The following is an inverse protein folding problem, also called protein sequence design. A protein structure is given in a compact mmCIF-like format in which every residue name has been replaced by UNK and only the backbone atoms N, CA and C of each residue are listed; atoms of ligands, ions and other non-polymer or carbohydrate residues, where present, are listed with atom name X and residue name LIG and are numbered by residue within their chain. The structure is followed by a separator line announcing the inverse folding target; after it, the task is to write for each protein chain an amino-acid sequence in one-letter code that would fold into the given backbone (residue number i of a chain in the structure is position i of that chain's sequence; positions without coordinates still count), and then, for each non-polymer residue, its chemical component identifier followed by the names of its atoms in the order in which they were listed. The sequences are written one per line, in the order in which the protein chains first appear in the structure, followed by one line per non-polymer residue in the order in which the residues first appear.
data_IF_342156947706
#
_entry.id   IF_342156947706
#
_cell.length_a   1.000
_cell.length_b   1.000
_cell.length_c   1.000
_cell.angle_alpha   90.00
_cell.angle_beta   90.00
_cell.angle_gamma   90.00
#
_symmetry.space_group_name_H-M   'P 1'
#
loop_
_entity.id
_entity.type
_entity.pdbx_description
1 polymer ?
#
# COMPACT_ATOMS: atom_id res chain seq x y z
N UNK A 1 17.70 -5.90 -23.59
CA UNK A 1 18.70 -6.20 -22.29
C UNK A 1 17.32 -6.72 -21.34
N UNK A 2 17.80 -7.85 -21.19
CA UNK A 2 16.60 -8.24 -20.17
C UNK A 2 16.77 -7.77 -18.89
N UNK A 3 16.06 -7.33 -17.91
CA UNK A 3 15.99 -6.50 -16.64
C UNK A 3 16.51 -8.22 -15.76
N UNK A 4 17.01 -7.26 -14.82
CA UNK A 4 17.44 -8.47 -13.75
C UNK A 4 16.24 -8.22 -12.47
N UNK A 5 15.80 -9.53 -11.73
CA UNK A 5 14.50 -9.34 -10.95
C UNK A 5 15.42 -8.22 -9.88
N UNK A 6 16.37 -8.06 -9.41
CA UNK A 6 17.52 -7.21 -8.56
C UNK A 6 16.83 -5.77 -9.09
N UNK A 7 17.27 -5.75 -10.39
CA UNK A 7 16.90 -3.76 -11.21
C UNK A 7 15.23 -3.87 -11.32
N UNK A 8 14.60 -4.77 -11.60
CA UNK A 8 12.96 -4.56 -11.49
C UNK A 8 13.07 -3.77 -10.29
N UNK A 9 13.31 -4.54 -8.72
CA UNK A 9 12.99 -4.25 -7.49
C UNK A 9 13.64 -2.56 -6.62
N UNK A 10 14.81 -2.71 -7.58
CA UNK A 10 15.21 -1.47 -7.44
C UNK A 10 14.45 -0.19 -7.58
N UNK A 11 13.88 -0.08 -9.03
CA UNK A 11 13.01 0.59 -9.60
C UNK A 11 11.74 0.94 -9.46
N UNK A 12 11.02 0.00 -8.80
CA UNK A 12 10.01 -0.22 -8.42
C UNK A 12 9.86 0.54 -6.56
N UNK A 13 11.10 0.47 -6.15
CA UNK A 13 11.35 1.00 -5.24
C UNK A 13 11.71 2.32 -5.18
N UNK A 14 12.52 3.08 -6.25
CA UNK A 14 12.20 4.24 -6.75
C UNK A 14 10.79 5.02 -6.70
N UNK A 15 9.89 4.09 -7.61
CA UNK A 15 8.95 4.48 -7.83
C UNK A 15 7.69 4.55 -6.71
N UNK A 16 8.21 3.82 -6.02
CA UNK A 16 7.50 4.07 -4.73
C UNK A 16 7.60 5.30 -3.97
N UNK A 17 9.07 5.67 -3.77
CA UNK A 17 9.54 6.39 -3.61
C UNK A 17 8.92 8.03 -3.84
N UNK A 18 9.03 8.28 -4.93
CA UNK A 18 8.28 9.39 -6.03
C UNK A 18 6.25 9.25 -5.51
N UNK A 19 6.29 8.08 -5.62
CA UNK A 19 4.52 7.89 -5.34
C UNK A 19 4.29 8.70 -3.90
N UNK A 20 5.37 8.74 -2.63
CA UNK A 20 4.95 9.28 -1.09
C UNK A 20 5.98 10.25 -1.73
N UNK A 21 6.20 10.70 -2.56
CA UNK A 21 7.12 12.42 -2.26
C UNK A 21 5.57 13.14 -2.76
N UNK A 22 5.14 12.12 -3.97
CA UNK A 22 3.80 13.71 -4.42
C UNK A 22 2.99 13.74 -3.65
N UNK A 23 3.22 14.83 -3.19
CA UNK A 23 2.16 15.86 -2.49
C UNK A 23 0.92 16.30 -3.01
N UNK A 24 0.12 16.35 -3.99
CA UNK A 24 -1.24 16.30 -4.71
C UNK A 24 -1.97 14.99 -4.72
N UNK A 25 -3.02 14.86 -3.99
CA UNK A 25 -3.31 13.65 -3.85
C UNK A 25 -3.84 12.86 -5.24
N UNK A 26 -4.30 13.63 -6.06
CA UNK A 26 -5.03 14.10 -7.50
C UNK A 26 -4.00 13.27 -8.04
N UNK A 27 -2.35 13.69 -8.54
CA UNK A 27 -1.27 13.09 -8.42
C UNK A 27 -1.06 12.16 -8.37
N UNK A 28 -1.44 11.37 -7.55
CA UNK A 28 -0.74 10.13 -7.02
C UNK A 28 -1.36 8.91 -7.86
N UNK A 29 -2.54 9.34 -8.60
CA UNK A 29 -2.82 8.20 -9.90
C UNK A 29 -1.80 8.08 -11.02
N UNK A 30 -1.30 8.67 -11.25
CA UNK A 30 -0.35 8.32 -11.69
C UNK A 30 0.62 7.14 -12.06
N UNK A 31 0.32 6.40 -10.61
CA UNK A 31 1.28 5.66 -10.20
C UNK A 31 0.81 4.34 -10.26
N UNK A 32 -1.16 4.45 -10.58
CA UNK A 32 -2.16 3.62 -10.41
C UNK A 32 -2.42 2.90 -12.06
N UNK A 33 -2.66 2.30 -12.18
CA UNK A 33 -3.34 1.32 -12.86
C UNK A 33 -5.10 1.71 -12.94
N UNK A 34 -5.43 2.48 -14.11
CA UNK A 34 -6.93 2.95 -13.90
C UNK A 34 -7.95 1.46 -13.03
N UNK A 35 -7.37 0.00 -13.60
CA UNK A 35 -8.16 -1.00 -12.63
C UNK A 35 -7.52 -1.44 -11.50
N UNK A 36 -6.71 -0.30 -10.75
CA UNK A 36 -5.76 -0.50 -9.63
C UNK A 36 -7.33 -1.10 -8.69
N UNK A 37 -7.07 -1.91 -7.93
CA UNK A 37 -7.85 -2.22 -6.70
C UNK A 37 -7.68 -1.84 -5.56
N UNK A 38 -8.31 -2.26 -4.48
CA UNK A 38 -7.74 -1.84 -3.03
C UNK A 38 -8.54 -3.38 -2.32
N UNK A 39 -7.93 -3.94 -1.46
CA UNK A 39 -8.51 -4.44 -0.36
C UNK A 39 -7.99 -4.48 1.01
N UNK A 40 -8.97 -4.34 2.11
CA UNK A 40 -8.28 -4.30 3.40
C UNK A 40 -8.87 -5.28 4.00
N UNK A 41 -7.91 -6.10 4.57
CA UNK A 41 -7.77 -7.37 5.62
C UNK A 41 -8.31 -7.20 6.96
N UNK A 42 -8.14 -5.59 7.46
CA UNK A 42 -8.44 -5.31 9.03
C UNK A 42 -9.88 -4.92 9.12
N UNK A 43 -10.38 -4.70 10.23
CA UNK A 43 -11.78 -4.27 10.07
C UNK A 43 -12.21 -2.74 10.55
N UNK A 44 -12.63 -2.26 9.80
CA UNK A 44 -13.25 -1.85 8.88
C UNK A 44 -12.82 -2.39 7.62
N UNK A 45 -13.55 -3.46 7.08
CA UNK A 45 -13.32 -3.74 5.46
C UNK A 45 -13.25 -2.71 4.44
N UNK A 46 -12.47 -1.69 3.97
CA UNK A 46 -12.36 -1.21 2.83
C UNK A 46 -12.02 -2.00 1.42
N UNK A 47 -12.66 -1.24 0.50
CA UNK A 47 -12.20 -2.17 -1.08
C UNK A 47 -12.80 -1.26 -2.31
N UNK A 48 -12.03 -1.13 -3.04
CA UNK A 48 -11.89 -0.77 -4.68
C UNK A 48 -11.83 -1.40 -5.44
N UNK A 49 -12.67 -0.97 -6.72
CA UNK A 49 -12.72 -1.57 -7.70
C UNK A 49 -11.98 -0.68 -8.76
N UNK A 50 -11.22 0.14 -8.52
CA UNK A 50 -10.84 1.27 -9.93
C UNK A 50 -9.75 2.30 -8.58
N UNK A 51 -9.31 2.64 -9.69
CA UNK A 51 -8.34 3.70 -8.59
C UNK A 51 -8.65 5.41 -8.61
N UNK A 52 -9.86 5.64 -8.96
CA UNK A 52 -10.29 6.75 -9.03
C UNK A 52 -11.65 6.57 -7.42
N UNK A 53 -11.69 5.46 -6.86
CA UNK A 53 -12.18 5.09 -5.51
C UNK A 53 -11.40 5.10 -4.83
N UNK A 54 -9.99 4.90 -4.85
CA UNK A 54 -8.70 4.70 -4.03
C UNK A 54 -8.38 5.84 -3.73
N UNK A 55 -8.54 6.83 -4.69
CA UNK A 55 -7.87 8.28 -4.37
C UNK A 55 -9.36 9.19 -3.84
N UNK A 56 -10.05 8.52 -3.33
CA UNK A 56 -11.45 9.11 -3.17
C UNK A 56 -10.98 9.19 -1.61
N UNK A 57 -10.96 7.34 -1.19
CA UNK A 57 -10.26 7.03 0.02
C UNK A 57 -9.07 7.88 0.37
N UNK A 58 -7.87 8.36 -0.38
CA UNK A 58 -7.31 9.03 0.41
C UNK A 58 -7.71 10.46 0.44
N UNK A 59 -8.34 11.00 0.30
CA UNK A 59 -9.01 11.92 0.33
C UNK A 59 -10.06 11.89 1.79
N UNK A 60 -10.92 10.90 1.80
CA UNK A 60 -11.44 10.74 2.66
C UNK A 60 -10.83 10.12 4.04
N UNK A 61 -9.38 9.73 4.22
CA UNK A 61 -8.54 8.89 5.26
C UNK A 61 -9.28 9.31 6.52
N UNK A 62 -9.00 10.97 6.26
CA UNK A 62 -8.90 11.59 7.86
C UNK A 62 -10.43 11.18 9.12
N UNK A 63 -11.53 11.03 8.52
CA UNK A 63 -12.22 10.41 9.71
C UNK A 63 -11.63 8.65 10.26
N UNK A 64 -11.54 7.64 8.91
CA UNK A 64 -11.06 6.34 9.62
C UNK A 64 -10.03 7.13 10.89
N UNK A 65 -9.10 7.74 10.31
CA UNK A 65 -7.30 7.84 11.22
C UNK A 65 -8.04 8.00 12.41
N UNK A 66 -8.94 9.27 12.59
CA UNK A 66 -10.30 9.78 13.99
C UNK A 66 -10.55 8.50 14.63
N UNK A 67 -10.92 7.52 13.89
CA UNK A 67 -11.47 6.44 14.55
C UNK A 67 -10.83 5.60 15.30
N UNK A 68 -9.59 5.35 14.60
CA UNK A 68 -8.32 4.25 15.25
C UNK A 68 -7.89 5.24 16.71
N UNK A 69 -7.75 6.54 16.78
CA UNK A 69 -7.36 7.50 17.41
C UNK A 69 -8.43 7.25 19.15
N UNK A 70 -9.41 6.92 18.13
CA UNK A 70 -10.95 7.37 19.18
C UNK A 70 -10.60 5.68 20.20
N UNK A 71 -10.89 4.57 19.08
CA UNK A 71 -10.45 3.32 20.04
C UNK A 71 -9.29 2.97 20.23
N UNK A 72 -8.22 3.52 20.56
CA UNK A 72 -6.92 3.55 21.45
C UNK A 72 -6.98 4.56 22.83
N UNK A 73 -8.13 5.53 22.40
CA UNK A 73 -8.37 6.07 23.76
C UNK A 73 -7.25 7.55 23.68
N UNK A 74 -7.04 7.74 22.97
CA UNK A 74 -5.75 8.89 22.63
C UNK A 74 -6.51 10.31 21.68
N UNK A 75 -7.73 10.53 21.68
CA UNK A 75 -8.32 11.84 20.81
C UNK A 75 -7.95 12.96 22.19
N UNK A 76 -8.50 12.48 23.07
CA UNK A 76 -8.49 13.91 24.24
C UNK A 76 -6.89 14.15 24.85
N UNK A 77 -6.27 13.27 24.34
CA UNK A 77 -4.97 13.84 24.42
C UNK A 77 -4.18 14.72 23.97
N UNK A 78 -3.58 15.88 24.67
CA UNK A 78 -3.08 16.97 23.77
C UNK A 78 -1.73 16.56 22.92
N UNK A 79 -2.19 16.29 21.81
CA UNK A 79 -1.16 16.45 20.65
C UNK A 79 0.13 17.72 20.45
N UNK A 80 1.25 17.84 20.88
CA UNK A 80 2.18 19.07 20.59
C UNK A 80 2.83 18.71 19.31
N UNK A 81 1.80 19.68 18.42
CA UNK A 81 2.54 19.59 16.90
C UNK A 81 2.27 18.30 15.63
N UNK A 82 2.50 18.55 14.82
CA UNK A 82 2.14 16.90 13.32
C UNK A 82 2.72 16.09 14.08
N UNK A 83 2.38 14.87 13.88
CA UNK A 83 3.21 13.02 14.07
C UNK A 83 3.62 13.45 12.74
N UNK A 84 5.55 12.99 12.95
CA UNK A 84 6.25 12.59 12.06
C UNK A 84 6.01 11.35 11.38
N UNK A 85 6.43 10.38 10.35
CA UNK A 85 5.60 10.13 9.44
C UNK A 85 7.09 9.01 8.61
N UNK A 86 6.72 8.14 9.03
CA UNK A 86 7.97 7.04 7.89
C UNK A 86 7.26 6.26 7.69
N UNK A 87 8.41 5.29 6.67
CA UNK A 87 8.01 4.16 6.21
C UNK A 87 9.32 3.21 6.14
N UNK A 88 9.12 1.61 5.68
CA UNK A 88 9.84 0.78 5.15
C UNK A 88 8.94 0.23 3.97
N UNK A 89 10.33 0.08 2.86
CA UNK A 89 9.99 -1.00 2.09
C UNK A 89 10.70 -1.86 1.10
N UNK A 90 10.25 -2.83 0.93
CA UNK A 90 11.16 -4.12 0.47
C UNK A 90 10.34 -4.96 -0.46
N UNK A 91 11.45 -5.68 -1.80
CA UNK A 91 10.68 -7.05 -2.28
C UNK A 91 9.73 -7.59 -1.46
N UNK A 92 8.72 -8.24 -1.80
CA UNK A 92 8.01 -9.73 -0.94
C UNK A 92 8.55 -10.57 -1.47
N UNK A 93 8.86 -11.08 -0.33
CA UNK A 93 9.28 -13.05 0.04
C UNK A 93 8.54 -13.75 -0.73
N UNK A 94 8.87 -15.14 -1.51
CA UNK A 94 8.33 -16.07 -1.69
C UNK A 94 7.14 -16.78 -0.73
N UNK A 95 7.28 -16.39 0.09
CA UNK A 95 5.30 -16.62 0.84
C UNK A 95 4.52 -15.60 0.63
N UNK A 96 4.80 -14.61 0.97
CA UNK A 96 4.07 -13.31 0.66
C UNK A 96 4.05 -13.37 -1.31
N UNK A 97 4.54 -13.46 -2.00
CA UNK A 97 4.07 -13.79 -3.51
C UNK A 97 3.31 -14.70 -3.44
N UNK A 98 2.70 -15.69 -2.46
CA UNK A 98 1.40 -16.31 -2.81
C UNK A 98 0.19 -16.15 -1.80
N UNK A 99 0.52 -15.12 -0.99
CA UNK A 99 -0.80 -14.60 -0.29
C UNK A 99 -1.41 -13.47 -0.68
N UNK A 100 -2.50 -13.81 -1.73
CA UNK A 100 -3.46 -12.72 -2.04
C UNK A 100 -4.71 -12.66 -0.96
N UNK A 101 -4.71 -13.29 0.34
CA UNK A 101 -5.38 -12.75 1.44
C UNK A 101 -6.83 -13.91 0.66
N UNK A 102 -8.07 -14.13 1.18
CA UNK A 102 -9.08 -14.62 0.91
C UNK A 102 -10.34 -13.97 0.67
N UNK A 103 -11.28 -14.77 -0.06
CA UNK A 103 -12.10 -14.01 -0.87
C UNK A 103 -13.29 -13.25 -0.53
N UNK A 104 -13.12 -13.29 1.21
CA UNK A 104 -13.79 -12.16 2.10
C UNK A 104 -13.02 -10.88 1.22
N UNK A 105 -11.97 -10.76 1.36
CA UNK A 105 -11.61 -9.47 1.43
C UNK A 105 -11.39 -9.30 -0.43
N UNK A 106 -11.20 -9.86 -1.26
CA UNK A 106 -10.89 -9.90 -2.50
C UNK A 106 -12.45 -9.77 -3.26
N UNK A 107 -13.96 -10.34 -2.67
CA UNK A 107 -15.33 -10.38 -3.82
C UNK A 107 -15.15 -8.78 -3.41
N UNK A 108 -15.42 -7.74 -2.41
CA UNK A 108 -15.94 -6.50 -2.19
C UNK A 108 -14.84 -5.73 -3.32
N UNK A 109 -13.68 -6.33 -3.55
CA UNK A 109 -13.00 -5.76 -4.73
C UNK A 109 -12.97 -5.88 -5.95
N UNK A 110 -14.06 -6.83 -6.36
CA UNK A 110 -14.49 -7.02 -7.82
C UNK A 110 -13.99 -8.78 -8.13
N UNK A 111 -13.18 -8.96 -7.54
CA UNK A 111 -12.24 -10.49 -7.30
C UNK A 111 -13.57 -11.73 -7.49
N UNK A 112 -13.31 -12.65 -8.28
CA UNK A 112 -14.40 -13.92 -8.04
C UNK A 112 -13.81 -14.34 -7.51
N UNK A 113 -12.25 -15.26 -7.49
CA UNK A 113 -11.61 -15.93 -6.69
C UNK A 113 -10.22 -15.54 -6.51
N UNK A 114 -9.84 -16.55 -5.20
CA UNK A 114 -8.37 -16.21 -5.16
C UNK A 114 -7.29 -16.65 -6.02
N UNK A 115 -8.13 -17.68 -6.68
CA UNK A 115 -7.14 -18.72 -8.02
C UNK A 115 -7.49 -17.71 -9.34
N UNK A 116 -8.15 -16.28 -9.09
CA UNK A 116 -8.50 -15.75 -10.62
C UNK A 116 -6.65 -14.79 -10.09
N UNK A 117 -6.98 -14.24 -9.31
CA UNK A 117 -5.93 -13.14 -8.65
C UNK A 117 -4.46 -13.88 -8.80
N UNK A 118 -4.60 -15.01 -8.69
CA UNK A 118 -3.26 -15.91 -8.45
C UNK A 118 -2.37 -16.16 -10.07
N UNK A 119 -3.85 -16.48 -10.63
CA UNK A 119 -3.78 -16.65 -12.22
C UNK A 119 -3.14 -15.38 -12.98
N UNK A 120 -3.76 -14.39 -13.11
CA UNK A 120 -3.29 -13.11 -13.46
C UNK A 120 -2.31 -12.53 -12.67
N UNK A 121 -1.53 -13.10 -11.48
CA UNK A 121 -0.36 -12.27 -11.17
C UNK A 121 0.72 -12.96 -11.85
N UNK A 122 0.64 -14.69 -12.34
CA UNK A 122 1.66 -15.18 -12.80
C UNK A 122 1.47 -15.14 -14.45
N UNK A 123 -0.01 -14.88 -15.08
CA UNK A 123 0.14 -14.54 -16.34
C UNK A 123 0.76 -12.83 -17.15
N UNK A 124 0.32 -11.84 -15.86
CA UNK A 124 0.53 -10.61 -15.65
C UNK A 124 1.97 -10.10 -15.16
N UNK A 125 2.70 -11.16 -14.97
CA UNK A 125 4.18 -11.04 -13.92
C UNK A 125 4.31 -9.76 -12.79
N UNK A 126 3.38 -10.13 -12.17
CA UNK A 126 3.22 -8.83 -10.82
C UNK A 126 4.49 -9.37 -10.03
N UNK A 127 5.05 -8.25 -9.47
CA UNK A 127 6.33 -8.22 -8.37
C UNK A 127 5.52 -7.35 -7.64
N UNK A 128 5.73 -7.68 -6.10
CA UNK A 128 5.45 -7.31 -5.06
C UNK A 128 6.03 -6.13 -4.30
N UNK A 129 6.11 -5.15 -3.33
CA UNK A 129 6.79 -4.58 -2.46
C UNK A 129 6.01 -4.75 -1.13
N UNK A 130 7.07 -5.20 -0.43
CA UNK A 130 5.79 -4.88 1.55
C UNK A 130 6.39 -3.61 1.49
N UNK A 131 5.59 -2.76 2.52
CA UNK A 131 6.04 -1.54 2.87
C UNK A 131 4.82 -1.58 4.22
N UNK A 132 5.80 -1.17 5.25
CA UNK A 132 5.06 -0.52 6.47
C UNK A 132 5.09 1.00 6.47
N UNK A 133 3.98 1.88 6.45
CA UNK A 133 4.00 3.16 6.99
C UNK A 133 3.51 3.34 8.71
N UNK A 134 4.23 4.16 9.42
CA UNK A 134 3.49 4.51 10.35
C UNK A 134 4.11 6.37 10.72
N UNK A 135 3.54 6.38 11.29
CA UNK A 135 3.06 7.96 12.07
C UNK A 135 3.66 7.79 13.51
N UNK A 136 3.86 9.09 14.24
CA UNK A 136 4.54 8.54 15.20
C UNK A 136 4.86 10.26 16.02
N UNK A 137 4.04 10.52 16.85
CA UNK A 137 3.88 11.59 17.99
C UNK A 137 5.05 11.63 19.02
N UNK A 138 5.15 12.98 19.97
CA UNK A 138 5.68 12.64 21.15
C UNK A 138 5.49 11.72 22.37
N UNK A 139 4.46 11.25 22.16
CA UNK A 139 4.09 10.34 23.10
C UNK A 139 4.00 8.58 22.49
N UNK A 140 4.89 8.78 21.25
CA UNK A 140 5.60 7.47 20.39
C UNK A 140 3.32 6.67 20.21
N UNK A 141 2.54 7.59 20.29
CA UNK A 141 1.58 6.93 19.70
C UNK A 141 1.37 7.74 18.05
N UNK A 142 0.57 6.56 17.38
CA UNK A 142 0.13 6.93 15.99
C UNK A 142 -0.60 5.82 15.05
N UNK A 143 -0.62 5.84 13.99
CA UNK A 143 -1.22 4.63 12.65
C UNK A 143 -0.01 3.91 11.97
N UNK A 144 -0.44 2.98 12.50
CA UNK A 144 0.28 1.53 11.51
C UNK A 144 -0.60 1.29 10.36
N UNK A 145 -0.04 1.35 9.29
CA UNK A 145 -0.43 0.70 7.82
C UNK A 145 0.00 -0.55 7.19
N UNK A 146 0.37 -1.59 7.38
CA UNK A 146 0.76 -2.54 6.92
C UNK A 146 0.67 -2.66 5.24
N UNK A 147 1.35 -2.81 4.35
CA UNK A 147 0.71 -3.16 3.12
C UNK A 147 1.63 -4.00 1.60
N UNK A 148 1.36 -4.55 0.84
CA UNK A 148 1.53 -5.15 -0.03
C UNK A 148 1.26 -4.16 -1.35
N UNK A 149 1.93 -3.50 -1.88
CA UNK A 149 1.81 -2.89 -3.01
C UNK A 149 2.12 -4.22 -4.46
N UNK A 150 1.10 -4.56 -4.98
CA UNK A 150 1.52 -5.03 -6.64
C UNK A 150 1.39 -4.30 -7.54
N UNK A 151 2.61 -4.64 -8.33
CA UNK A 151 2.83 -3.67 -9.18
C UNK A 151 2.68 -4.67 -10.85
N UNK A 152 2.38 -4.44 -12.16
CA UNK A 152 2.58 -5.00 -13.43
C UNK A 152 2.99 -3.39 -13.92
N UNK A 153 4.25 -4.15 -14.95
CA UNK A 153 4.10 -3.53 -16.56
C UNK A 153 3.22 -3.47 -17.12
N UNK A 154 2.57 -2.50 -17.93
CA UNK A 154 2.09 -1.71 -18.58
C UNK A 154 2.28 -1.43 -19.76
N UNK A 155 1.68 -1.95 -20.84
CA UNK A 155 2.61 -1.69 -22.69
C UNK A 155 2.11 -0.25 -22.68
N UNK A 156 2.47 0.75 -23.00
CA UNK A 156 2.11 2.33 -23.53
C UNK A 156 2.46 2.38 -24.89
N UNK A 157 2.24 1.37 -25.57
CA UNK A 157 2.64 1.36 -27.49
C UNK A 157 3.74 2.05 -27.46
N UNK A 158 4.59 1.77 -27.09
CA UNK A 158 6.02 1.58 -27.44
C UNK A 158 6.65 0.83 -26.77
N UNK A 159 7.78 -0.01 -27.35
CA UNK A 159 8.75 -1.14 -27.11
C UNK A 159 8.99 -1.10 -25.26
N UNK A 160 8.71 0.45 -24.45
CA UNK A 160 9.17 0.57 -23.11
C UNK A 160 7.88 0.25 -22.68
N UNK A 161 7.43 -0.73 -21.60
CA UNK A 161 6.43 -0.06 -21.21
C UNK A 161 6.48 0.50 -19.56
N UNK A 162 5.42 0.83 -18.64
CA UNK A 162 5.41 1.83 -17.52
C UNK A 162 4.90 0.57 -16.62
N UNK A 163 5.84 1.08 -15.15
CA UNK A 163 5.18 0.44 -13.99
C UNK A 163 4.08 1.24 -13.35
N UNK A 164 3.12 -0.04 -12.99
CA UNK A 164 1.79 0.67 -12.63
C UNK A 164 1.37 -0.43 -11.17
N UNK A 165 0.83 0.59 -10.26
CA UNK A 165 0.74 -0.41 -9.05
C UNK A 165 -1.26 -0.94 -9.48
N UNK A 166 -1.08 -1.80 -9.16
CA UNK A 166 -2.78 -2.96 -9.80
C UNK A 166 -3.09 -3.21 -8.50
N UNK A 167 -2.90 -3.76 -7.16
CA UNK A 167 -3.16 -3.97 -6.49
C UNK A 167 -2.59 -3.36 -4.82
N UNK A 168 -3.64 -2.47 -4.35
CA UNK A 168 -2.87 -2.53 -2.81
C UNK A 168 -3.93 -3.73 -1.88
N UNK A 169 -2.93 -4.41 -1.63
CA UNK A 169 -3.02 -5.49 -0.26
C UNK A 169 -3.04 -4.49 1.01
N UNK A 170 -3.90 -3.89 2.04
CA UNK A 170 -3.50 -3.59 2.94
C UNK A 170 -3.95 -4.88 4.36
N UNK A 171 -2.77 -4.93 4.83
CA UNK A 171 -2.57 -6.00 5.64
C UNK A 171 -3.31 -5.73 7.48
N UNK A 172 -2.67 -4.52 7.64
CA UNK A 172 -3.13 -3.97 8.69
C UNK A 172 -3.40 -2.08 8.59
N UNK A 173 -4.55 -1.75 9.42
CA UNK A 173 -4.38 -0.34 9.12
C UNK A 173 -5.20 -0.05 11.19
N UNK A 174 -4.44 0.36 11.74
CA UNK A 174 -4.36 0.51 13.17
C UNK A 174 -3.97 1.12 13.47
N UNK A 175 -3.44 1.06 15.17
CA UNK A 175 -2.67 2.07 16.02
C UNK A 175 -1.34 1.28 15.91
N UNK A 176 -0.11 1.81 16.17
CA UNK A 176 1.28 1.23 16.33
C UNK A 176 1.38 0.29 17.33
N UNK A 177 1.48 -0.59 16.85
CA UNK A 177 1.46 -2.31 17.84
C UNK A 177 3.08 -2.75 18.27
N UNK A 178 4.18 -1.77 17.59
CA UNK A 178 5.13 -2.11 18.16
C UNK A 178 5.91 -3.10 16.99
N UNK A 179 5.35 -3.42 15.67
CA UNK A 179 5.61 -4.32 14.48
C UNK A 179 6.12 -3.62 13.43
N UNK A 180 6.19 -1.69 13.69
CA UNK A 180 5.86 -1.41 12.37
C UNK A 180 7.36 -1.34 11.40
N UNK A 181 8.56 -1.70 12.38
CA UNK A 181 9.58 -2.24 11.71
C UNK A 181 10.09 -3.55 11.25
N UNK A 182 9.26 -4.34 11.77
CA UNK A 182 9.13 -5.60 11.01
C UNK A 182 9.08 -6.11 9.81
N UNK A 183 8.96 -4.84 8.54
CA UNK A 183 8.54 -5.06 7.18
C UNK A 183 9.78 -5.40 6.83
N UNK A 184 11.67 -5.33 7.54
CA UNK A 184 12.55 -4.74 6.79
C UNK A 184 12.58 -3.83 6.02
N UNK A 185 13.81 -4.05 5.30
CA UNK A 185 14.06 -2.09 4.24
C UNK A 185 14.64 -1.35 5.10
N UNK A 186 15.31 -0.67 4.52
CA UNK A 186 15.64 0.44 4.80
C UNK A 186 13.92 1.54 5.19
N UNK A 187 14.46 2.17 6.86
CA UNK A 187 13.72 3.17 7.51
C UNK A 187 13.51 4.41 6.91
N UNK A 188 12.94 5.50 6.49
CA UNK A 188 12.60 6.65 5.60
C UNK A 188 11.82 7.43 6.09
N UNK A 189 12.60 8.68 6.97
CA UNK A 189 11.33 9.43 7.79
C UNK A 189 10.86 10.51 6.46
N UNK A 190 9.87 10.93 6.15
CA UNK A 190 9.17 11.68 5.51
C UNK A 190 9.33 13.17 5.87
N UNK A 191 9.62 14.35 5.36
CA UNK A 191 9.89 15.20 5.85
C UNK A 191 9.05 16.50 4.99
#
# INVERSE_FOLDING_TARGET
MSQTKASVHEHLLGLYREYRQTQDIAAKAIFFSPQCHQICRTDPSYAAKDSDTIIKYLFEAGPVLEDIYRKAGWLNEQTHGPPRSFYSARPLNSTEMEDFGTIKELAPAGFESVEEVKNKSKNEKWEGLRVNMWTQDENDRGILVKVQYWWRMEPLGAEDGTWKQILHDILYLGHKDGSEKDGGGEVIEEK
#
